data_IF_810855723334
#
_entry.id   IF_810855723334
#
_cell.length_a   1.000
_cell.length_b   1.000
_cell.length_c   1.000
_cell.angle_alpha   90.00
_cell.angle_beta   90.00
_cell.angle_gamma   90.00
#
_symmetry.space_group_name_H-M   'P 1'
#
loop_
_entity.id
_entity.type
_entity.pdbx_description
1 polymer ?
#
# COMPACT_ATOMS: atom_id res chain seq x y z
N UNK A 1 3.11 -11.88 -17.54
CA UNK A 1 2.48 -10.87 -17.95
C UNK A 1 1.45 -9.90 -17.20
N UNK A 2 1.53 -8.96 -15.96
CA UNK A 2 0.97 -8.63 -15.72
C UNK A 2 0.95 -7.52 -16.82
N UNK A 3 -0.46 -6.93 -17.15
CA UNK A 3 -0.63 -6.23 -18.09
C UNK A 3 -0.23 -4.99 -18.40
N UNK A 4 0.63 -4.75 -19.67
CA UNK A 4 1.22 -3.30 -19.72
C UNK A 4 0.23 -2.42 -19.42
N UNK A 5 -1.14 -2.10 -19.86
CA UNK A 5 -2.15 -1.43 -19.38
C UNK A 5 -2.44 -0.99 -17.91
N UNK A 6 -2.29 -2.34 -17.14
CA UNK A 6 -2.12 -2.15 -15.62
C UNK A 6 -1.36 -1.55 -14.91
N UNK A 7 -0.09 -1.81 -15.51
CA UNK A 7 1.34 -0.82 -15.34
C UNK A 7 1.02 0.24 -15.36
N UNK A 8 0.73 0.86 -16.55
CA UNK A 8 0.80 2.48 -16.80
C UNK A 8 -0.56 2.80 -16.38
N UNK A 9 -1.90 2.10 -15.85
CA UNK A 9 -2.92 2.59 -14.65
C UNK A 9 -2.42 2.96 -13.65
N UNK A 10 -1.60 2.21 -12.79
CA UNK A 10 -0.79 2.16 -11.15
C UNK A 10 -0.15 3.10 -11.28
N UNK A 11 0.84 3.12 -12.28
CA UNK A 11 2.11 4.37 -12.63
C UNK A 11 1.65 5.57 -12.56
N UNK A 12 0.17 6.16 -13.55
CA UNK A 12 0.24 6.80 -13.89
C UNK A 12 -0.83 7.59 -12.32
N UNK A 13 -1.61 6.51 -11.73
CA UNK A 13 -2.27 6.76 -10.47
C UNK A 13 -1.53 7.28 -9.14
N UNK A 14 0.30 7.24 -9.34
CA UNK A 14 0.89 6.91 -8.08
C UNK A 14 1.58 8.38 -8.62
N UNK A 15 2.75 8.21 -9.88
CA UNK A 15 3.38 9.59 -10.45
C UNK A 15 3.30 10.30 -10.96
N UNK A 16 2.03 10.24 -11.14
CA UNK A 16 1.59 11.83 -12.45
C UNK A 16 1.83 12.90 -10.96
N UNK A 17 1.94 13.78 -11.69
CA UNK A 17 2.38 15.75 -11.00
C UNK A 17 1.17 15.75 -9.92
N UNK A 18 0.12 15.50 -10.19
CA UNK A 18 -1.49 15.64 -9.65
C UNK A 18 -1.69 14.60 -8.54
N UNK A 19 -0.79 13.35 -8.60
CA UNK A 19 -1.14 12.51 -7.03
C UNK A 19 0.36 12.26 -6.60
N UNK A 20 -0.33 13.46 -5.54
CA UNK A 20 0.37 13.37 -4.30
C UNK A 20 0.80 11.98 -3.43
N UNK A 21 1.29 11.06 -4.21
CA UNK A 21 2.06 9.63 -3.87
C UNK A 21 1.23 9.05 -3.21
N UNK A 22 -0.30 8.89 -3.29
CA UNK A 22 -1.08 8.54 -2.59
C UNK A 22 -0.95 7.25 -2.16
N UNK A 23 -1.60 6.55 -0.98
CA UNK A 23 -1.09 5.50 -0.38
C UNK A 23 -2.49 4.13 -1.12
N UNK A 24 -1.69 3.09 -0.45
CA UNK A 24 -2.39 1.84 -1.57
C UNK A 24 -4.07 2.01 -1.20
N UNK A 25 -4.32 2.26 -0.36
CA UNK A 25 -5.64 2.03 -0.15
C UNK A 25 -6.67 3.51 -0.43
N UNK A 26 -5.92 4.26 -0.76
CA UNK A 26 -6.44 5.19 -1.35
C UNK A 26 -6.29 5.14 -2.78
N UNK A 27 -5.05 4.83 -3.67
CA UNK A 27 -5.30 4.05 -4.79
C UNK A 27 -6.04 3.61 -5.20
N UNK A 28 -6.38 2.21 -4.38
CA UNK A 28 -7.38 1.26 -5.00
C UNK A 28 -8.90 1.93 -4.87
N UNK A 29 -9.33 2.90 -4.23
CA UNK A 29 -10.64 3.53 -3.77
C UNK A 29 -10.65 4.40 -5.27
N UNK A 30 -10.06 4.97 -5.59
CA UNK A 30 -10.14 6.02 -6.79
C UNK A 30 -10.01 5.00 -7.77
N UNK A 31 -9.41 3.96 -8.21
CA UNK A 31 -9.08 3.44 -9.59
C UNK A 31 -9.97 2.21 -9.72
N UNK A 32 -10.93 1.86 -8.62
CA UNK A 32 -12.06 0.70 -8.65
C UNK A 32 -13.51 1.55 -9.11
N UNK A 33 -13.32 2.98 -9.12
CA UNK A 33 -13.90 3.03 -9.93
C UNK A 33 -14.53 3.47 -11.51
N UNK A 34 -13.19 3.15 -12.01
CA UNK A 34 -13.20 2.83 -13.33
C UNK A 34 -12.51 2.24 -14.13
N UNK A 35 -11.79 1.36 -13.05
CA UNK A 35 -10.82 -0.01 -14.26
C UNK A 35 -11.36 -1.34 -12.84
N UNK A 36 -11.18 -2.28 -13.58
CA UNK A 36 -11.19 -3.70 -12.68
C UNK A 36 -10.18 -4.93 -13.84
N UNK A 37 -9.40 -5.44 -12.37
CA UNK A 37 -8.81 -6.54 -13.25
C UNK A 37 -8.83 -7.27 -11.63
N UNK A 38 -8.19 -8.94 -12.12
CA UNK A 38 -8.09 -9.90 -10.97
C UNK A 38 -6.97 -9.59 -10.30
N UNK A 39 -6.50 -9.23 -8.94
CA UNK A 39 -5.41 -9.05 -8.17
C UNK A 39 -4.75 -7.04 -8.74
N UNK A 40 -5.90 -6.92 -8.68
CA UNK A 40 -5.82 -5.35 -8.05
C UNK A 40 -5.59 -4.93 -7.17
N UNK A 41 -6.14 -4.80 -6.34
CA UNK A 41 -5.19 -4.58 -4.85
C UNK A 41 -4.16 -4.90 -4.26
N UNK A 42 -3.57 -6.12 -4.95
CA UNK A 42 -2.28 -6.90 -4.49
C UNK A 42 -1.32 -5.71 -5.68
N UNK A 43 -1.39 -6.22 -6.47
CA UNK A 43 -0.73 -4.82 -7.65
C UNK A 43 -0.32 -3.46 -7.13
N UNK A 44 -1.69 -2.72 -6.52
CA UNK A 44 -1.40 -1.60 -6.32
C UNK A 44 -0.95 -1.93 -4.70
N UNK A 45 -0.86 -2.61 -4.37
CA UNK A 45 -0.07 -2.87 -2.53
C UNK A 45 1.87 -2.76 -3.04
N UNK A 46 1.59 -4.28 -3.80
CA UNK A 46 3.32 -4.42 -4.15
C UNK A 46 3.79 -3.36 -4.80
N UNK A 47 3.02 -2.35 -5.52
CA UNK A 47 3.54 -1.32 -6.54
C UNK A 47 3.99 0.22 -5.20
N UNK A 48 3.24 0.36 -4.26
CA UNK A 48 3.59 1.74 -3.62
C UNK A 48 4.44 1.33 -2.60
N UNK A 49 4.59 -0.38 -2.25
CA UNK A 49 5.72 -1.04 -1.15
C UNK A 49 7.13 -0.58 -1.75
N UNK A 50 7.12 -0.07 -3.02
CA UNK A 50 8.43 0.04 -3.63
C UNK A 50 8.50 0.98 -4.15
N UNK A 51 8.06 2.34 -3.66
CA UNK A 51 8.02 3.23 -3.81
C UNK A 51 9.20 4.11 -2.61
N UNK A 52 10.63 4.51 -2.99
CA UNK A 52 11.35 5.25 -1.79
C UNK A 52 10.66 6.29 -1.55
N UNK A 53 9.99 6.83 -1.56
CA UNK A 53 9.39 8.43 -1.53
C UNK A 53 7.90 8.17 -0.30
N UNK A 54 7.30 6.96 -0.76
CA UNK A 54 6.47 6.50 0.16
C UNK A 54 7.08 5.83 1.63
N UNK A 55 7.82 4.81 0.97
CA UNK A 55 8.83 4.30 2.10
C UNK A 55 9.45 5.17 3.37
N UNK A 56 10.04 6.22 2.93
CA UNK A 56 10.75 7.32 3.77
C UNK A 56 9.40 8.38 4.73
N UNK A 57 8.34 8.61 3.68
CA UNK A 57 7.33 9.43 4.52
C UNK A 57 6.32 8.75 5.30
N UNK A 58 6.27 7.46 4.90
CA UNK A 58 5.16 6.27 5.86
C UNK A 58 5.86 5.71 6.74
N UNK A 59 5.66 6.16 7.88
CA UNK A 59 5.74 5.28 9.15
C UNK A 59 5.25 4.20 9.31
N UNK A 60 5.58 3.71 9.73
CA UNK A 60 4.75 2.18 10.50
C UNK A 60 4.35 2.65 11.83
N UNK A 61 2.60 2.42 11.69
CA UNK A 61 2.16 2.70 12.50
C UNK A 61 1.45 1.60 13.04
N UNK A 62 2.04 0.96 12.91
CA UNK A 62 1.60 -0.68 13.99
C UNK A 62 2.37 -0.88 15.33
N UNK A 63 1.22 -0.63 16.52
CA UNK A 63 2.39 -0.69 17.37
C UNK A 63 2.93 -1.67 17.37
N UNK A 64 4.29 -1.41 18.45
CA UNK A 64 5.24 -2.93 18.26
C UNK A 64 4.69 -3.80 19.37
N UNK A 65 4.85 -4.74 19.31
CA UNK A 65 4.32 -5.90 20.16
C UNK A 65 5.14 -5.37 21.01
N UNK A 66 4.27 -5.30 22.24
CA UNK A 66 5.46 -4.83 23.37
C UNK A 66 5.87 -6.17 24.25
N UNK A 67 6.90 -6.23 24.97
CA UNK A 67 7.54 -7.27 25.93
C UNK A 67 6.22 -8.01 26.48
N UNK A 68 6.17 -9.30 26.37
CA UNK A 68 5.50 -10.12 26.63
C UNK A 68 5.70 -10.03 28.23
N UNK A 69 5.44 -9.68 29.67
CA UNK A 69 5.31 -10.04 30.88
C UNK A 69 4.69 -11.22 31.16
N UNK A 70 5.56 -11.81 31.66
CA UNK A 70 5.18 -13.31 32.01
C UNK A 70 4.58 -12.80 33.93
N UNK A 71 3.06 -13.00 33.85
CA UNK A 71 2.07 -13.19 34.87
C UNK A 71 2.66 -13.88 35.75
N UNK A 72 3.34 -13.47 36.94
CA UNK A 72 3.60 -14.72 37.73
C UNK A 72 2.47 -16.07 38.37
N UNK A 73 2.81 -16.97 38.50
CA UNK A 73 1.20 -17.67 39.21
C UNK A 73 1.46 -17.84 40.35
N UNK A 74 0.03 -17.93 40.98
CA UNK A 74 -0.38 -17.52 42.32
C UNK A 74 0.00 -18.74 43.03
N UNK A 75 0.80 -18.45 43.87
CA UNK A 75 0.55 -19.88 45.09
C UNK A 75 -0.65 -20.59 45.16
#
# INVERSE_FOLDING_TARGET
MIDELQERVIDEAHNSRYSIHPGSTKMYRDLREVYWWDGMKKGIAEFVAKCPNCQQVKVEHQRPVGLAQRIELPE
#
